data_IF_316416137606
#
_entry.id   IF_316416137606
#
_cell.length_a   1.000
_cell.length_b   1.000
_cell.length_c   1.000
_cell.angle_alpha   90.00
_cell.angle_beta   90.00
_cell.angle_gamma   90.00
#
_symmetry.space_group_name_H-M   'P 1'
#
loop_
_entity.id
_entity.type
_entity.pdbx_description
1 polymer ?
#
# COMPACT_ATOMS: atom_id res chain seq x y z
N UNK A 1 8.73 -75.57 -10.64
CA UNK A 1 8.48 -74.26 -11.44
C UNK A 1 8.19 -73.02 -9.97
N UNK A 2 9.33 -72.33 -9.62
CA UNK A 2 9.89 -71.91 -8.57
C UNK A 2 9.58 -70.44 -9.06
N UNK A 3 8.59 -70.00 -8.65
CA UNK A 3 8.32 -68.45 -8.86
C UNK A 3 9.59 -67.68 -7.51
N UNK A 4 10.15 -67.17 -7.81
CA UNK A 4 11.07 -65.99 -7.08
C UNK A 4 10.60 -64.98 -6.87
N UNK A 5 9.63 -64.62 -6.17
CA UNK A 5 8.95 -63.20 -5.40
C UNK A 5 10.12 -62.62 -5.36
N UNK A 6 10.73 -61.68 -6.43
CA UNK A 6 11.91 -60.64 -5.87
C UNK A 6 10.99 -59.81 -5.50
N UNK A 7 11.00 -59.31 -4.18
CA UNK A 7 10.50 -58.18 -3.35
C UNK A 7 11.97 -57.13 -3.47
N UNK A 8 10.89 -56.10 -4.42
CA UNK A 8 11.85 -54.68 -4.94
C UNK A 8 11.99 -54.45 -3.71
N UNK A 9 13.64 -54.39 -3.26
CA UNK A 9 14.06 -53.46 -2.07
C UNK A 9 14.22 -52.02 -2.28
N UNK A 10 12.84 -51.09 -3.04
CA UNK A 10 13.49 -49.73 -4.03
C UNK A 10 12.71 -48.77 -2.75
N UNK A 11 11.91 -49.48 -2.11
CA UNK A 11 11.13 -48.12 -1.33
C UNK A 11 12.02 -47.81 0.04
N UNK A 12 11.77 -46.52 0.01
CA UNK A 12 12.59 -46.09 1.31
C UNK A 12 12.04 -45.93 2.33
N UNK A 13 12.76 -45.83 3.12
CA UNK A 13 12.29 -46.51 4.55
C UNK A 13 11.21 -45.01 5.19
N UNK A 14 10.50 -45.43 5.87
CA UNK A 14 8.97 -45.02 6.34
C UNK A 14 9.37 -43.45 7.52
N UNK A 15 10.52 -43.14 7.82
CA UNK A 15 11.76 -42.32 8.43
C UNK A 15 11.51 -41.21 6.82
N UNK A 16 12.19 -41.55 6.13
CA UNK A 16 12.37 -40.56 5.14
C UNK A 16 11.06 -39.72 4.36
N UNK A 17 10.02 -40.93 4.29
CA UNK A 17 8.53 -40.65 3.67
C UNK A 17 8.01 -39.18 4.46
N UNK A 18 8.50 -39.61 5.73
CA UNK A 18 8.19 -38.14 6.68
C UNK A 18 8.43 -37.21 6.65
N UNK A 19 9.75 -37.02 6.47
CA UNK A 19 10.87 -36.09 5.89
C UNK A 19 10.71 -35.39 4.85
N UNK A 20 10.52 -36.10 3.53
CA UNK A 20 9.78 -35.57 2.52
C UNK A 20 8.37 -34.71 2.28
N UNK A 21 7.28 -34.78 3.13
CA UNK A 21 5.65 -34.61 3.22
C UNK A 21 6.13 -33.25 3.48
N UNK A 22 7.03 -33.15 4.87
CA UNK A 22 6.88 -32.05 5.81
C UNK A 22 7.92 -31.09 5.09
N UNK A 23 9.22 -31.56 4.45
CA UNK A 23 9.56 -30.53 3.28
C UNK A 23 8.81 -29.76 2.24
N UNK A 24 7.70 -31.02 1.33
CA UNK A 24 6.60 -30.16 0.51
C UNK A 24 5.76 -29.24 1.31
N UNK A 25 5.70 -29.43 2.55
CA UNK A 25 4.25 -28.75 3.56
C UNK A 25 4.92 -27.46 3.56
N UNK A 26 6.39 -27.17 3.71
CA UNK A 26 7.31 -25.70 4.02
C UNK A 26 7.20 -25.04 2.67
N UNK A 27 7.38 -26.36 1.41
CA UNK A 27 7.64 -25.40 0.17
C UNK A 27 5.98 -24.68 -0.20
N UNK A 28 5.51 -25.41 0.49
CA UNK A 28 3.58 -25.04 -0.11
C UNK A 28 3.16 -24.11 0.73
N UNK A 29 3.45 -24.04 2.29
CA UNK A 29 3.95 -22.72 2.95
C UNK A 29 3.94 -21.20 1.96
N UNK A 30 5.56 -21.52 2.10
CA UNK A 30 6.18 -20.48 1.47
C UNK A 30 5.72 -19.87 0.04
N UNK A 31 5.27 -20.61 -0.93
CA UNK A 31 4.85 -20.41 -2.01
C UNK A 31 3.52 -20.10 -1.72
N UNK A 32 2.72 -20.40 -0.72
CA UNK A 32 1.45 -19.64 -0.78
C UNK A 32 1.71 -18.03 -0.05
N UNK A 33 2.53 -17.66 0.83
CA UNK A 33 3.10 -16.74 1.14
C UNK A 33 3.44 -15.86 0.53
N UNK A 34 4.27 -15.89 -0.32
CA UNK A 34 4.43 -15.40 -1.69
C UNK A 34 3.55 -14.77 -2.41
N UNK A 35 2.98 -16.10 -2.94
CA UNK A 35 1.28 -15.46 -3.53
C UNK A 35 0.54 -14.69 -3.52
N UNK A 36 0.43 -14.87 -1.77
CA UNK A 36 -0.42 -13.91 -1.01
C UNK A 36 -0.27 -12.44 -0.86
N UNK A 37 1.88 -12.29 -0.58
CA UNK A 37 2.44 -10.62 -1.20
C UNK A 37 2.35 -10.71 -2.09
N UNK A 38 2.54 -11.30 -3.28
CA UNK A 38 2.13 -10.48 -4.80
C UNK A 38 0.56 -10.15 -4.70
N UNK A 39 -0.31 -10.53 -4.73
CA UNK A 39 -1.68 -10.29 -4.20
C UNK A 39 -1.96 -8.87 -3.89
N UNK A 40 -1.56 -9.17 -2.47
CA UNK A 40 -1.33 -7.78 -1.09
C UNK A 40 -0.59 -6.84 -2.11
N UNK A 41 0.69 -7.19 -3.03
CA UNK A 41 1.35 -5.90 -3.08
C UNK A 41 0.57 -5.07 -4.34
N UNK A 42 -0.02 -5.78 -5.46
CA UNK A 42 -0.73 -5.23 -6.79
C UNK A 42 -2.21 -4.50 -6.39
N UNK A 43 -2.78 -5.37 -5.38
CA UNK A 43 -4.18 -4.56 -5.12
C UNK A 43 -3.43 -2.98 -4.17
N UNK A 44 -2.38 -2.64 -3.37
CA UNK A 44 -1.89 -1.99 -3.02
C UNK A 44 -1.64 -0.84 -4.35
N UNK A 45 -0.71 -1.52 -5.02
CA UNK A 45 -0.12 -0.74 -6.15
C UNK A 45 -1.47 0.35 -7.36
N UNK A 46 -2.40 -0.82 -7.66
CA UNK A 46 -3.81 0.10 -8.68
C UNK A 46 -4.34 0.87 -7.33
N UNK A 47 -4.75 0.81 -5.73
CA UNK A 47 -5.12 2.00 -5.10
C UNK A 47 -4.83 3.06 -5.01
N UNK A 48 -2.91 2.87 -5.01
CA UNK A 48 -2.13 3.81 -4.76
C UNK A 48 -2.23 4.78 -6.21
N UNK A 49 -2.36 3.89 -7.25
CA UNK A 49 -2.09 4.69 -9.02
C UNK A 49 -3.91 5.57 -8.88
N UNK A 50 -4.64 4.70 -8.46
CA UNK A 50 -5.51 5.17 -8.17
C UNK A 50 -5.99 7.04 -7.30
N UNK A 51 -5.22 6.52 -6.39
CA UNK A 51 -5.27 7.83 -5.48
C UNK A 51 -4.66 9.28 -6.27
N UNK A 52 -3.70 8.56 -6.96
CA UNK A 52 -2.61 9.50 -7.49
C UNK A 52 -3.33 10.01 -8.49
N UNK A 53 -4.09 9.25 -9.39
CA UNK A 53 -4.73 9.53 -11.00
C UNK A 53 -5.87 10.95 -9.89
N UNK A 54 -6.57 10.83 -8.76
CA UNK A 54 -7.68 11.67 -8.44
C UNK A 54 -7.01 12.58 -7.78
N UNK A 55 -5.49 12.64 -7.65
CA UNK A 55 -4.64 13.91 -6.84
C UNK A 55 -4.37 14.64 -7.93
N UNK A 56 -3.99 14.11 -9.13
CA UNK A 56 -3.62 14.63 -10.59
C UNK A 56 -4.94 15.47 -11.24
N UNK A 57 -6.25 14.59 -10.89
CA UNK A 57 -7.11 15.18 -11.80
C UNK A 57 -7.28 16.60 -10.98
N UNK A 58 -7.42 16.65 -9.82
CA UNK A 58 -7.55 17.99 -8.75
C UNK A 58 -6.80 18.70 -8.98
N UNK A 59 -5.31 18.74 -9.80
CA UNK A 59 -4.63 19.23 -10.62
C UNK A 59 -3.20 19.45 -9.07
N UNK A 60 -3.32 18.48 -8.11
CA UNK A 60 -2.54 18.16 -7.33
C UNK A 60 -1.48 17.55 -7.70
N UNK A 61 -0.32 17.77 -6.72
CA UNK A 61 0.97 17.49 -7.02
C UNK A 61 1.26 16.37 -5.98
N UNK A 62 1.93 15.62 -6.21
CA UNK A 62 2.27 14.27 -5.04
C UNK A 62 3.82 14.25 -4.70
N UNK A 63 4.54 14.10 -3.91
CA UNK A 63 5.95 13.58 -3.84
C UNK A 63 5.97 13.29 -2.63
N UNK A 64 7.38 12.16 -2.84
CA UNK A 64 7.73 11.41 -1.88
C UNK A 64 9.50 12.25 -1.01
N UNK A 65 9.30 11.68 0.43
CA UNK A 65 10.27 12.36 0.97
C UNK A 65 11.50 11.58 0.96
N UNK A 66 10.57 10.22 1.56
CA UNK A 66 11.19 8.64 1.26
C UNK A 66 10.72 7.98 1.43
N UNK A 67 11.50 7.01 -0.15
CA UNK A 67 10.83 5.94 -0.14
C UNK A 67 11.30 4.55 0.54
N UNK A 68 10.48 4.41 1.41
CA UNK A 68 11.32 2.84 2.66
C UNK A 68 9.93 1.59 1.63
N UNK A 69 10.87 0.52 1.95
CA UNK A 69 9.80 -0.77 1.62
C UNK A 69 9.04 -0.85 2.74
N UNK A 70 8.76 -0.39 3.87
CA UNK A 70 7.53 -0.61 4.83
C UNK A 70 6.71 0.58 5.07
N UNK A 71 6.72 1.92 3.88
CA UNK A 71 6.13 3.10 3.86
C UNK A 71 6.85 4.15 3.16
N UNK A 72 5.78 4.98 2.46
CA UNK A 72 5.82 6.17 2.15
C UNK A 72 5.63 7.40 2.99
N UNK A 73 6.40 8.00 2.95
CA UNK A 73 6.17 9.90 3.41
C UNK A 73 5.40 10.40 2.10
N UNK A 74 4.76 11.14 2.00
CA UNK A 74 3.61 11.13 0.52
C UNK A 74 2.89 12.64 1.12
N UNK A 75 3.88 13.59 0.51
CA UNK A 75 3.04 15.18 0.69
C UNK A 75 2.48 15.18 -0.81
N UNK A 76 1.04 15.82 -0.47
CA UNK A 76 0.39 16.05 -1.66
C UNK A 76 0.03 17.36 -1.48
N UNK A 77 -0.01 18.04 -2.75
CA UNK A 77 0.06 20.10 -2.53
C UNK A 77 -1.00 20.11 -3.68
N UNK A 78 -1.99 21.33 -3.36
CA UNK A 78 -2.26 22.33 -3.93
C UNK A 78 -2.68 23.29 -4.32
N UNK A 79 -2.37 24.01 -5.26
CA UNK A 79 -2.18 25.72 -5.46
C UNK A 79 -3.55 26.24 -4.91
N UNK A 80 -4.74 25.75 -5.15
CA UNK A 80 -5.81 26.31 -4.87
C UNK A 80 -6.75 25.43 -3.67
N UNK A 81 -8.02 26.61 -3.41
CA UNK A 81 -8.48 25.27 -2.77
C UNK A 81 -10.10 24.34 -3.30
N UNK A 82 -10.28 23.24 -2.39
CA UNK A 82 -11.06 22.56 -2.78
C UNK A 82 -12.32 22.37 -2.76
N UNK A 83 -13.53 21.92 -3.49
CA UNK A 83 -14.90 22.29 -2.89
C UNK A 83 -15.09 21.10 -2.48
N UNK A 84 -16.29 20.90 -1.53
CA UNK A 84 -16.99 20.10 -1.02
C UNK A 84 -16.32 18.57 -1.55
N UNK A 85 -17.37 18.69 -3.04
CA UNK A 85 -17.04 17.30 -4.11
C UNK A 85 -15.55 16.85 -4.23
N UNK A 86 -14.71 18.22 -4.32
CA UNK A 86 -13.64 17.67 -4.89
C UNK A 86 -13.00 16.87 -3.03
N UNK A 87 -12.93 17.38 -2.38
CA UNK A 87 -12.63 17.07 -0.66
C UNK A 87 -13.21 15.09 -0.51
N UNK A 88 -14.55 14.88 -0.82
CA UNK A 88 -15.05 13.97 -0.72
C UNK A 88 -14.94 12.98 -1.75
N UNK A 89 -14.15 13.55 -3.43
CA UNK A 89 -13.08 12.31 -3.75
C UNK A 89 -11.35 11.87 -3.46
N UNK A 90 -11.00 13.22 -3.30
CA UNK A 90 -9.92 13.10 -2.47
C UNK A 90 -9.36 12.03 -1.35
N UNK A 91 -11.04 11.42 -0.63
CA UNK A 91 -11.19 10.72 0.43
C UNK A 91 -10.51 9.84 0.14
N UNK A 92 -10.34 9.06 -0.80
CA UNK A 92 -9.89 7.97 -1.19
C UNK A 92 -8.43 7.81 -0.71
N UNK A 93 -7.82 8.63 -0.46
CA UNK A 93 -6.32 8.76 0.15
C UNK A 93 -6.73 8.48 1.68
N UNK A 94 -7.77 8.11 2.20
CA UNK A 94 -7.86 7.56 3.78
C UNK A 94 -7.79 6.42 3.98
N UNK A 95 -7.78 5.66 2.15
CA UNK A 95 -7.51 4.53 2.61
C UNK A 95 -6.36 4.02 2.20
N UNK A 96 -5.33 4.53 2.13
CA UNK A 96 -3.96 4.68 1.99
C UNK A 96 -3.23 4.91 3.47
N UNK A 97 -4.01 5.16 4.49
CA UNK A 97 -3.64 5.29 6.01
C UNK A 97 -2.90 3.74 6.37
N UNK A 98 -2.12 4.10 7.00
CA UNK A 98 -1.63 2.95 7.92
C UNK A 98 -0.54 1.97 6.94
N UNK A 99 -0.50 2.60 5.91
CA UNK A 99 1.26 1.93 5.08
C UNK A 99 1.90 2.87 4.94
N UNK A 100 0.87 4.46 4.47
CA UNK A 100 1.62 6.13 4.30
C UNK A 100 1.57 6.83 5.55
N UNK A 101 2.27 7.70 5.71
CA UNK A 101 2.10 8.67 6.40
C UNK A 101 2.04 10.05 5.48
N UNK A 102 0.81 10.40 4.84
CA UNK A 102 0.07 11.20 3.83
C UNK A 102 -0.45 12.64 4.92
N UNK A 103 0.37 13.79 4.12
CA UNK A 103 0.36 15.14 4.57
C UNK A 103 -0.34 15.75 3.19
N UNK A 104 -1.32 16.40 3.12
CA UNK A 104 -1.98 17.30 2.45
C UNK A 104 -1.94 18.95 2.58
N UNK A 105 -1.04 19.49 1.53
CA UNK A 105 -0.57 20.66 2.40
C UNK A 105 -1.39 21.53 0.88
N UNK A 106 -2.15 23.02 1.45
CA UNK A 106 -2.31 24.13 0.58
C UNK A 106 -1.96 24.90 0.47
N UNK A 107 -1.18 25.40 -0.55
CA UNK A 107 -0.30 26.46 -0.99
C UNK A 107 -1.38 27.44 -1.51
N UNK A 108 -2.41 27.81 -0.83
CA UNK A 108 -3.47 29.08 -1.13
C UNK A 108 -3.92 29.54 0.15
N UNK A 109 -4.33 30.57 0.31
CA UNK A 109 -5.17 31.26 1.62
C UNK A 109 -6.59 30.48 1.54
N UNK A 110 -6.61 29.70 2.73
CA UNK A 110 -8.16 29.25 3.02
C UNK A 110 -8.39 29.80 4.34
N UNK A 111 -9.94 29.97 4.43
CA UNK A 111 -10.52 30.35 5.35
C UNK A 111 -10.47 29.48 6.62
N UNK A 112 -10.61 29.54 8.15
CA UNK A 112 -10.29 28.59 8.94
C UNK A 112 -11.62 27.60 8.46
N UNK A 113 -12.84 28.18 8.03
CA UNK A 113 -13.83 27.20 7.91
C UNK A 113 -13.73 26.08 6.58
N UNK A 114 -12.94 27.08 5.35
CA UNK A 114 -12.53 25.75 4.63
C UNK A 114 -10.92 24.77 4.88
N UNK A 115 -10.31 24.89 5.86
CA UNK A 115 -9.45 23.98 6.57
C UNK A 115 -10.28 23.77 7.37
N UNK A 116 -11.24 23.62 8.38
CA UNK A 116 -11.68 22.56 9.28
C UNK A 116 -12.55 21.76 8.64
N UNK A 117 -13.15 21.91 7.20
CA UNK A 117 -14.33 21.35 6.31
C UNK A 117 -13.13 20.34 5.58
N UNK A 118 -11.82 20.39 5.22
CA UNK A 118 -10.71 20.07 4.89
C UNK A 118 -10.28 18.79 5.53
N UNK A 119 -10.08 19.34 6.64
CA UNK A 119 -9.82 18.27 8.36
C UNK A 119 -10.60 17.59 8.16
N UNK A 120 -11.88 17.99 8.21
CA UNK A 120 -13.33 16.82 8.73
C UNK A 120 -13.64 15.61 7.33
N UNK A 121 -13.13 15.81 6.47
CA UNK A 121 -13.34 15.57 4.85
C UNK A 121 -12.04 14.40 4.95
N UNK A 122 -10.88 15.15 5.49
CA UNK A 122 -10.01 13.83 5.65
C UNK A 122 -9.35 13.46 6.98
N UNK A 123 -9.65 12.76 8.09
CA UNK A 123 -9.87 12.93 9.38
C UNK A 123 -9.10 12.11 9.70
N UNK A 124 -8.22 11.46 8.58
CA UNK A 124 -6.86 10.55 9.35
C UNK A 124 -5.69 10.89 8.22
N UNK A 125 -5.36 11.88 7.93
CA UNK A 125 -4.43 12.75 6.88
C UNK A 125 -3.84 14.01 7.74
N UNK A 126 -2.60 14.71 7.29
CA UNK A 126 -2.16 15.40 7.89
C UNK A 126 -2.54 16.74 7.10
N UNK A 127 -3.81 17.39 7.17
CA UNK A 127 -4.40 18.27 6.47
C UNK A 127 -3.62 19.74 6.89
N UNK A 128 -3.06 20.79 5.94
CA UNK A 128 -2.19 21.76 6.68
C UNK A 128 -2.61 22.87 5.21
N UNK A 129 -2.40 24.54 5.92
CA UNK A 129 -2.25 25.43 4.62
C UNK A 129 -0.90 25.91 5.16
N UNK A 130 0.07 26.14 3.89
CA UNK A 130 1.58 26.22 3.51
C UNK A 130 0.96 27.61 3.36
N UNK A 131 1.67 28.49 4.37
CA UNK A 131 2.52 30.30 3.11
C UNK A 131 3.63 30.50 2.76
N UNK A 132 3.25 30.40 1.47
CA UNK A 132 4.37 30.79 0.54
C UNK A 132 5.62 31.79 0.79
N UNK A 133 5.46 32.21 1.80
CA UNK A 133 6.55 33.27 2.31
C UNK A 133 7.64 32.82 2.72
N UNK A 134 8.08 31.72 2.35
CA UNK A 134 9.21 31.38 3.43
C UNK A 134 10.20 31.81 1.48
N UNK A 135 11.06 32.89 2.13
CA UNK A 135 12.27 32.86 1.26
C UNK A 135 13.25 32.81 0.61
N UNK A 136 13.75 31.22 1.46
CA UNK A 136 14.87 30.49 1.55
C UNK A 136 14.43 29.43 1.12
N UNK A 137 13.88 29.07 -0.28
CA UNK A 137 13.76 27.54 -0.94
C UNK A 137 15.32 27.68 -1.89
#
# INVERSE_FOLDING_TARGET
>A
MNEEHTANSNQPPASQRRWLRVRYAIYAVVILAIVLGVIDYQRYHAQLDRAMAVVYQLEGRAGSILDWPFGREMVVTFERSLTSEELERLGILNSLQGRHVISVWFRCQMTPQQLAAAQAALPDLNVRQVDDQSPDG
#
